data_IF_614298869375
#
_entry.id   IF_614298869375
#
_cell.length_a   1.000
_cell.length_b   1.000
_cell.length_c   1.000
_cell.angle_alpha   90.00
_cell.angle_beta   90.00
_cell.angle_gamma   90.00
#
_symmetry.space_group_name_H-M   'P 1'
#
loop_
_entity.id
_entity.type
_entity.pdbx_description
1 polymer ?
#
# COMPACT_ATOMS: atom_id res chain seq x y z
N UNK A 1 -23.18 12.20 17.28
CA UNK A 1 -22.34 11.56 16.12
C UNK A 1 -23.71 11.49 14.69
N UNK A 2 -23.58 11.74 13.60
CA UNK A 2 -24.06 10.71 12.82
C UNK A 2 -23.82 9.13 13.10
N UNK A 3 -24.87 8.28 13.14
CA UNK A 3 -24.52 7.39 12.76
C UNK A 3 -23.85 6.85 11.55
N UNK A 4 -23.05 5.85 11.37
CA UNK A 4 -22.56 5.61 9.61
C UNK A 4 -23.47 5.02 9.24
N UNK A 5 -24.08 5.16 8.02
CA UNK A 5 -25.08 4.02 6.88
C UNK A 5 -24.29 2.54 7.14
N UNK A 6 -24.96 1.92 7.60
CA UNK A 6 -24.64 0.22 7.62
C UNK A 6 -24.29 0.06 6.24
N UNK A 7 -22.73 -0.42 6.39
CA UNK A 7 -21.97 -1.15 4.68
C UNK A 7 -23.30 -1.66 4.30
N UNK A 8 -23.13 -1.90 3.03
CA UNK A 8 -24.00 -2.44 1.65
C UNK A 8 -23.34 -3.76 1.98
N UNK A 9 -24.33 -4.98 2.40
CA UNK A 9 -23.85 -6.56 1.83
C UNK A 9 -23.17 -6.70 0.64
N UNK A 10 -23.90 -6.20 -0.09
CA UNK A 10 -23.33 -6.58 -1.76
C UNK A 10 -21.88 -5.51 -2.26
N UNK A 11 -22.11 -4.37 -1.29
CA UNK A 11 -21.01 -3.49 -1.33
C UNK A 11 -19.10 -4.17 -1.74
N UNK A 12 -18.55 -3.71 -2.92
CA UNK A 12 -17.45 -3.84 -3.03
C UNK A 12 -16.28 -3.59 -2.12
N UNK A 13 -14.94 -4.07 -1.88
CA UNK A 13 -14.41 -2.99 -0.79
C UNK A 13 -13.85 -2.30 -1.69
N UNK A 14 -13.57 -2.15 -2.58
CA UNK A 14 -12.71 -1.00 -3.37
C UNK A 14 -13.66 -1.10 -4.65
N UNK A 15 -14.08 0.12 -5.25
CA UNK A 15 -14.46 0.58 -6.44
C UNK A 15 -13.94 2.22 -6.95
N UNK A 16 -13.07 2.01 -7.64
CA UNK A 16 -12.63 3.44 -8.62
C UNK A 16 -13.10 3.45 -10.16
N UNK A 17 -13.53 4.41 -10.74
CA UNK A 17 -14.12 4.50 -12.23
C UNK A 17 -13.36 5.68 -12.34
N UNK A 18 -12.63 5.56 -13.35
CA UNK A 18 -11.77 6.71 -14.10
C UNK A 18 -10.75 7.86 -13.26
N UNK A 19 -10.50 7.36 -12.36
CA UNK A 19 -9.61 7.92 -11.32
C UNK A 19 -8.55 8.43 -12.11
N UNK A 20 -8.74 9.89 -11.66
CA UNK A 20 -7.51 10.75 -12.08
C UNK A 20 -6.82 11.44 -11.16
N UNK A 21 -5.33 11.65 -11.32
CA UNK A 21 -4.34 12.78 -10.30
C UNK A 21 -3.38 13.24 -11.06
N UNK A 22 -3.33 15.06 -10.81
CA UNK A 22 -2.17 14.82 -11.88
C UNK A 22 -1.87 16.19 -10.10
N UNK A 23 0.11 16.34 -10.57
CA UNK A 23 0.93 16.74 -9.59
C UNK A 23 1.34 18.05 -10.59
N UNK A 24 1.29 19.69 -9.84
CA UNK A 24 1.89 20.33 -10.51
C UNK A 24 3.69 19.88 -10.27
N UNK A 25 4.64 19.86 -11.26
CA UNK A 25 5.95 20.44 -11.16
C UNK A 25 6.15 21.39 -11.83
N UNK A 26 7.33 21.74 -10.62
CA UNK A 26 8.39 22.98 -11.33
C UNK A 26 9.13 23.07 -11.66
N UNK A 27 9.72 23.02 -13.30
CA UNK A 27 10.50 22.92 -14.30
C UNK A 27 11.24 24.27 -14.32
N UNK A 28 12.30 24.47 -13.96
CA UNK A 28 13.31 25.75 -14.18
C UNK A 28 13.37 26.29 -14.98
N UNK A 29 13.41 25.78 -16.12
CA UNK A 29 13.29 26.10 -18.24
C UNK A 29 12.15 26.43 -18.71
N UNK A 30 11.15 25.76 -18.28
CA UNK A 30 9.61 25.28 -18.71
C UNK A 30 8.37 25.90 -17.73
N UNK A 31 8.65 26.10 -17.03
CA UNK A 31 7.80 26.80 -15.67
C UNK A 31 6.70 25.35 -15.23
N UNK A 32 5.92 25.59 -14.87
CA UNK A 32 4.76 24.95 -14.10
C UNK A 32 4.47 23.90 -15.04
N UNK A 33 4.49 22.88 -15.06
CA UNK A 33 3.89 21.16 -15.91
C UNK A 33 2.80 20.64 -14.87
N UNK A 34 1.93 20.33 -15.55
CA UNK A 34 1.12 19.46 -14.98
C UNK A 34 1.80 17.94 -15.60
N UNK A 35 1.30 17.22 -14.26
CA UNK A 35 2.23 15.84 -15.06
C UNK A 35 1.20 14.58 -13.89
N UNK A 36 0.02 14.05 -15.21
CA UNK A 36 -0.60 13.24 -14.64
C UNK A 36 0.14 11.89 -13.71
N UNK A 37 -0.42 11.65 -12.46
CA UNK A 37 0.16 10.35 -11.78
C UNK A 37 -0.72 9.51 -11.77
N UNK A 38 -1.99 9.73 -12.12
CA UNK A 38 -3.05 8.76 -12.71
C UNK A 38 -3.88 9.04 -13.43
N UNK A 39 -4.28 8.53 -14.59
CA UNK A 39 -4.99 8.71 -15.73
C UNK A 39 -5.84 7.61 -16.14
N UNK A 40 -7.13 7.98 -15.85
CA UNK A 40 -8.26 7.39 -16.10
C UNK A 40 -8.14 5.71 -15.39
N UNK A 41 -8.14 5.59 -14.05
CA UNK A 41 -7.70 4.17 -13.54
C UNK A 41 -8.80 3.62 -13.21
N UNK A 42 -9.22 2.36 -13.73
CA UNK A 42 -10.58 2.09 -12.83
C UNK A 42 -10.05 0.60 -12.41
N UNK A 43 -10.49 0.03 -11.10
CA UNK A 43 -10.18 -1.08 -10.45
C UNK A 43 -10.84 -1.93 -9.54
N UNK A 44 -11.39 -2.75 -9.28
CA UNK A 44 -12.15 -3.29 -8.31
C UNK A 44 -11.76 -4.41 -7.61
N UNK A 45 -12.32 -3.99 -6.13
CA UNK A 45 -11.52 -4.97 -4.98
C UNK A 45 -12.64 -5.89 -4.78
N UNK A 46 -13.13 -6.98 -4.48
CA UNK A 46 -13.87 -7.73 -3.96
C UNK A 46 -13.54 -7.91 -2.18
N UNK A 47 -14.72 -8.47 -1.51
CA UNK A 47 -14.26 -8.81 -0.08
C UNK A 47 -13.05 -9.65 0.31
N UNK A 48 -12.42 -9.88 1.20
CA UNK A 48 -11.30 -10.25 1.60
C UNK A 48 -10.32 -10.75 0.11
N UNK A 49 -10.36 -10.28 -0.39
CA UNK A 49 -9.20 -10.52 -2.04
C UNK A 49 -8.16 -9.88 -1.69
N UNK A 50 -7.17 -10.44 -2.04
CA UNK A 50 -5.94 -9.93 -1.96
C UNK A 50 -5.24 -9.28 -3.35
N UNK A 51 -5.19 -8.12 -3.78
CA UNK A 51 -4.49 -7.26 -5.53
C UNK A 51 -3.43 -6.97 -4.92
N UNK A 52 -2.44 -7.26 -6.10
CA UNK A 52 -1.50 -6.29 -6.15
C UNK A 52 -1.52 -5.76 -7.21
N UNK A 53 -0.48 -4.36 -6.79
CA UNK A 53 -0.59 -3.51 -8.13
C UNK A 53 0.47 -3.63 -8.52
N UNK A 54 1.34 -4.01 -9.63
CA UNK A 54 3.06 -3.99 -10.30
C UNK A 54 2.67 -3.02 -11.06
N UNK A 55 4.07 -2.30 -10.89
CA UNK A 55 4.61 -1.05 -11.54
C UNK A 55 6.21 -0.56 -11.11
N UNK A 56 6.57 0.28 -11.68
CA UNK A 56 7.63 0.85 -11.44
C UNK A 56 8.03 1.95 -10.55
N UNK A 57 8.99 2.55 -10.03
CA UNK A 57 8.75 3.79 -9.20
C UNK A 57 8.58 4.83 -10.06
N UNK A 58 7.06 5.67 -9.66
CA UNK A 58 6.29 6.70 -10.12
C UNK A 58 5.64 6.37 -11.11
N UNK A 59 5.20 4.75 -11.31
CA UNK A 59 3.78 4.05 -12.16
C UNK A 59 2.95 4.95 -11.19
N UNK A 60 2.73 5.36 -10.27
CA UNK A 60 1.47 6.08 -9.74
C UNK A 60 0.74 5.12 -8.29
N UNK A 61 1.33 4.08 -7.89
CA UNK A 61 0.49 3.24 -6.57
C UNK A 61 0.87 3.64 -5.70
N UNK A 62 1.80 4.25 -5.56
CA UNK A 62 1.44 5.43 -4.21
C UNK A 62 0.21 6.29 -4.03
N UNK A 63 0.09 6.90 -5.38
CA UNK A 63 -0.71 7.86 -5.55
C UNK A 63 -2.18 7.41 -5.38
N UNK A 64 -2.68 5.94 -5.62
CA UNK A 64 -3.29 5.34 -5.40
C UNK A 64 -4.13 4.96 -4.15
N UNK A 65 -3.15 4.67 -3.74
CA UNK A 65 -3.46 4.02 -2.03
C UNK A 65 -3.24 5.80 -1.25
N UNK A 66 -3.17 6.74 -1.72
CA UNK A 66 -3.24 7.62 -1.05
C UNK A 66 -4.64 8.33 -1.39
N UNK A 67 -5.20 8.47 -2.42
CA UNK A 67 -6.98 8.44 -2.80
C UNK A 67 -7.68 7.72 -2.20
N UNK A 68 -7.38 5.86 -1.96
CA UNK A 68 -8.04 5.38 -1.58
C UNK A 68 -8.31 5.86 0.40
N UNK A 69 -7.02 6.24 0.53
CA UNK A 69 -6.77 6.21 2.13
C UNK A 69 -7.34 7.72 2.56
N UNK A 70 -7.80 8.45 1.78
CA UNK A 70 -8.27 9.78 1.53
C UNK A 70 -7.50 11.01 2.07
N UNK A 71 -6.22 10.67 1.69
CA UNK A 71 -5.01 11.50 2.14
C UNK A 71 -4.96 12.65 0.93
N UNK A 72 -5.61 11.92 -0.56
CA UNK A 72 -5.17 13.04 -1.14
C UNK A 72 -6.62 13.17 -2.00
N UNK A 73 -7.43 14.08 -2.38
CA UNK A 73 -8.22 13.93 -3.22
C UNK A 73 -8.38 14.59 -4.69
N UNK A 74 -8.84 13.28 -5.56
CA UNK A 74 -8.55 12.79 -6.52
C UNK A 74 -9.34 14.08 -7.79
N UNK A 75 -8.52 14.31 -8.84
CA UNK A 75 -9.20 15.62 -10.28
C UNK A 75 -10.10 15.38 -11.01
N UNK A 76 -10.53 14.12 -11.36
CA UNK A 76 -11.82 13.62 -11.77
C UNK A 76 -12.01 11.63 -11.48
N UNK A 77 -13.01 11.38 -12.47
CA UNK A 77 -13.49 10.33 -11.77
C UNK A 77 -14.23 9.79 -9.99
N UNK A 78 -14.10 8.53 -9.68
CA UNK A 78 -14.88 8.88 -8.23
C UNK A 78 -14.11 7.20 -7.96
N UNK A 79 -14.04 7.27 -6.36
CA UNK A 79 -13.70 6.38 -5.77
C UNK A 79 -14.43 5.77 -4.55
N UNK A 80 -14.75 4.01 -4.15
CA UNK A 80 -15.51 4.24 -2.90
C UNK A 80 -14.50 2.98 -2.14
N UNK A 81 -14.96 3.00 -0.99
CA UNK A 81 -14.39 2.13 -0.22
C UNK A 81 -15.84 1.40 0.78
N UNK A 82 -16.32 0.04 0.45
CA UNK A 82 -16.96 -0.32 1.24
C UNK A 82 -18.47 0.29 0.65
N UNK A 83 -18.47 0.61 -0.35
CA UNK A 83 -19.54 1.73 -0.80
C UNK A 83 -19.53 3.07 -0.16
N UNK A 84 -18.68 3.18 0.93
CA UNK A 84 -18.59 4.84 0.94
C UNK A 84 -17.49 5.62 -0.43
N UNK A 85 -18.08 6.87 -0.19
CA UNK A 85 -17.19 8.16 -0.99
C UNK A 85 -16.11 8.60 -0.71
N UNK A 86 -15.11 8.14 -1.26
CA UNK A 86 -13.67 8.65 -0.81
C UNK A 86 -13.41 10.69 -0.38
N UNK A 87 -14.37 11.08 -1.13
CA UNK A 87 -14.34 12.61 -0.77
C UNK A 87 -15.70 12.85 -0.37
N UNK A 88 -16.98 12.39 0.03
CA UNK A 88 -18.17 12.80 0.66
C UNK A 88 -17.85 12.13 1.93
N UNK A 89 -17.19 10.82 2.34
CA UNK A 89 -17.44 9.71 3.46
C UNK A 89 -16.25 9.64 3.89
N UNK A 90 -15.08 10.83 3.82
CA UNK A 90 -13.96 10.28 3.78
C UNK A 90 -13.62 9.94 5.81
N UNK A 91 -14.35 10.43 6.57
CA UNK A 91 -14.68 10.16 7.56
C UNK A 91 -14.78 8.21 8.14
N UNK A 92 -16.19 7.69 7.09
CA UNK A 92 -16.36 6.61 7.18
C UNK A 92 -15.41 5.82 6.48
N UNK A 93 -14.97 6.16 5.42
CA UNK A 93 -13.90 5.16 4.90
C UNK A 93 -12.34 5.52 6.37
N UNK A 94 -11.99 6.14 6.46
CA UNK A 94 -10.97 6.13 7.60
C UNK A 94 -11.28 5.22 8.62
N UNK A 95 -11.96 4.51 8.80
CA UNK A 95 -12.37 4.12 10.33
C UNK A 95 -12.01 2.18 9.47
N UNK A 96 -12.18 2.62 8.31
CA UNK A 96 -12.10 0.88 7.61
C UNK A 96 -11.00 0.60 7.37
N UNK A 97 -9.79 1.70 6.97
CA UNK A 97 -8.77 1.30 5.96
C UNK A 97 -7.72 2.10 6.93
N UNK A 98 -6.64 0.99 7.02
CA UNK A 98 -5.21 0.96 7.40
C UNK A 98 -4.32 1.12 6.90
N UNK A 99 -3.31 2.11 6.68
CA UNK A 99 -2.09 2.09 5.64
C UNK A 99 -0.94 1.89 6.22
N UNK A 100 0.18 0.79 5.13
CA UNK A 100 1.87 0.94 5.49
C UNK A 100 2.33 1.49 4.78
N UNK A 101 3.36 2.29 4.79
CA UNK A 101 3.64 3.02 3.49
C UNK A 101 5.38 2.67 4.11
N UNK A 102 6.63 2.65 2.68
CA UNK A 102 7.45 2.04 2.68
C UNK A 102 8.57 3.50 4.21
N UNK A 103 7.73 4.59 4.39
CA UNK A 103 8.55 5.17 5.02
C UNK A 103 7.52 5.21 6.13
N UNK A 104 7.52 4.21 7.23
CA UNK A 104 6.62 4.52 8.29
C UNK A 104 7.44 5.82 9.63
N UNK A 105 6.41 7.01 9.31
CA UNK A 105 7.26 7.65 10.35
C UNK A 105 6.88 7.72 11.56
N UNK A 106 8.12 7.25 12.84
CA UNK A 106 7.71 6.76 13.98
C UNK A 106 8.48 7.88 15.00
N UNK A 107 8.00 8.25 16.19
CA UNK A 107 8.79 9.28 16.96
C UNK A 107 10.50 8.05 17.50
N UNK A 108 11.23 8.43 16.57
CA UNK A 108 12.60 7.81 16.73
C UNK A 108 13.15 7.51 17.90
N UNK A 109 12.86 8.50 18.51
CA UNK A 109 13.58 8.37 20.23
C UNK A 109 12.64 7.76 21.04
N UNK A 110 11.08 7.08 20.59
CA UNK A 110 9.98 6.45 21.63
C UNK A 110 10.20 4.66 20.69
N UNK A 111 10.55 4.02 21.80
CA UNK A 111 9.74 2.59 21.78
C UNK A 111 9.36 2.14 20.87
N UNK A 112 8.99 0.88 20.58
CA UNK A 112 7.68 0.52 19.77
C UNK A 112 6.82 0.53 20.32
N UNK A 113 6.80 -0.12 21.57
CA UNK A 113 5.38 0.43 22.60
C UNK A 113 5.06 1.59 22.95
N UNK A 114 5.92 2.80 23.16
CA UNK A 114 5.45 4.09 23.41
C UNK A 114 4.57 4.79 22.00
N UNK A 115 5.41 4.10 20.90
CA UNK A 115 4.57 4.75 19.42
C UNK A 115 3.44 4.11 18.99
N UNK A 116 3.31 2.44 19.54
CA UNK A 116 1.71 2.34 19.24
C UNK A 116 0.68 2.21 20.03
N UNK A 117 1.26 2.99 21.71
CA UNK A 117 0.39 3.68 22.73
C UNK A 117 -0.15 4.56 22.12
N UNK A 118 1.30 5.60 21.47
CA UNK A 118 0.77 6.80 21.34
C UNK A 118 -0.28 6.81 20.08
N UNK A 119 0.17 5.94 19.10
CA UNK A 119 -1.18 6.19 18.33
C UNK A 119 -2.30 5.53 18.18
N UNK A 120 -2.41 4.84 19.23
CA UNK A 120 -3.61 3.75 19.77
C UNK A 120 -4.82 5.12 20.57
N UNK A 121 -3.92 6.08 21.15
CA UNK A 121 -4.76 7.10 21.34
C UNK A 121 -5.80 7.61 20.31
N UNK A 122 -4.70 8.35 19.41
CA UNK A 122 -5.64 9.02 18.07
C UNK A 122 -6.86 8.40 17.38
N UNK A 123 -7.09 6.62 17.60
CA UNK A 123 -7.68 6.17 17.46
C UNK A 123 -8.78 5.73 18.32
N UNK A 124 -8.79 6.74 19.63
CA UNK A 124 -9.82 6.61 20.79
C UNK A 124 -9.76 5.29 21.78
N UNK A 125 -8.47 4.83 21.41
CA UNK A 125 -8.56 3.75 22.60
C UNK A 125 -8.09 4.08 23.83
N UNK A 126 -8.26 3.08 24.70
CA UNK A 126 -7.87 3.76 26.29
C UNK A 126 -6.13 2.68 26.42
N UNK A 127 -5.61 3.51 27.57
CA UNK A 127 -4.66 2.60 27.68
C UNK A 127 -5.02 1.20 28.20
N UNK A 128 -5.93 0.95 28.99
CA UNK A 128 -5.89 0.03 29.22
C UNK A 128 -6.90 -1.42 28.96
N UNK A 129 -7.35 -0.87 27.49
CA UNK A 129 -7.73 -1.81 26.01
C UNK A 129 -5.94 -1.58 25.27
N UNK A 130 -5.16 -1.32 25.59
CA UNK A 130 -3.94 -1.27 24.77
C UNK A 130 -2.75 -2.35 25.59
N UNK A 131 -3.02 -2.18 26.57
CA UNK A 131 -2.28 -3.06 27.28
C UNK A 131 -1.73 -4.12 27.08
N UNK A 132 -2.44 -5.06 26.91
CA UNK A 132 -2.31 -6.24 26.27
C UNK A 132 -2.62 -6.61 25.28
N UNK A 133 -2.89 -5.83 24.60
CA UNK A 133 -3.11 -5.87 23.08
C UNK A 133 -1.69 -5.75 22.31
N UNK A 134 -1.54 -4.15 22.69
CA UNK A 134 0.00 -4.37 22.00
C UNK A 134 0.75 -5.10 21.70
N UNK A 135 1.38 -5.74 23.17
CA UNK A 135 2.42 -6.79 23.72
C UNK A 135 1.91 -8.20 22.45
N UNK A 136 0.87 -8.42 22.56
CA UNK A 136 0.15 -9.44 21.32
C UNK A 136 -0.04 -9.14 20.32
N UNK A 137 -0.38 -8.07 19.61
CA UNK A 137 0.14 -7.28 18.19
C UNK A 137 1.80 -7.77 17.48
N UNK A 138 2.31 -6.80 18.49
CA UNK A 138 3.93 -6.92 18.36
C UNK A 138 4.66 -8.59 18.21
N UNK A 139 3.68 -10.12 18.79
CA UNK A 139 4.42 -10.73 18.82
C UNK A 139 3.64 -11.62 17.52
N UNK A 140 2.32 -11.27 17.41
CA UNK A 140 1.87 -11.51 15.77
C UNK A 140 2.67 -11.03 14.89
N UNK A 141 3.06 -9.83 14.92
CA UNK A 141 4.34 -9.75 13.49
C UNK A 141 5.47 -10.01 13.63
N UNK A 142 6.04 -10.75 15.01
CA UNK A 142 7.09 -11.45 15.19
C UNK A 142 8.06 -10.62 15.82
N UNK A 143 7.88 -9.63 16.46
CA UNK A 143 8.63 -8.47 16.69
C UNK A 143 8.97 -9.15 17.95
N UNK A 144 10.63 -9.02 18.44
CA UNK A 144 11.39 -9.64 19.81
C UNK A 144 11.01 -8.98 20.82
N UNK A 145 10.11 -9.35 21.74
CA UNK A 145 10.01 -9.25 22.86
C UNK A 145 11.04 -8.25 23.71
N UNK A 146 12.13 -8.76 23.65
CA UNK A 146 13.29 -7.63 24.52
C UNK A 146 13.72 -6.54 24.02
N UNK A 147 13.13 -6.31 22.68
CA UNK A 147 13.29 -5.30 21.92
C UNK A 147 12.36 -4.22 22.22
N UNK A 148 11.37 -4.57 22.54
CA UNK A 148 9.77 -4.02 22.54
C UNK A 148 9.99 -2.27 23.42
N UNK A 149 11.00 -1.86 24.01
CA UNK A 149 11.28 -1.27 25.04
C UNK A 149 12.55 -0.15 24.87
N UNK A 150 13.16 -0.53 23.33
CA UNK A 150 14.47 0.04 22.96
C UNK A 150 13.77 1.18 21.79
N UNK A 151 14.51 2.35 21.33
CA UNK A 151 14.54 3.23 20.29
C UNK A 151 14.06 2.92 19.19
N UNK A 152 13.17 3.43 18.64
CA UNK A 152 13.46 3.42 17.30
C UNK A 152 13.93 3.07 16.31
N UNK A 153 15.00 4.19 16.64
CA UNK A 153 16.41 4.58 15.97
C UNK A 153 17.15 3.58 16.44
N UNK A 154 17.44 2.65 17.13
CA UNK A 154 18.23 1.96 17.20
C UNK A 154 17.93 0.35 16.76
N UNK A 155 16.52 -0.14 15.93
CA UNK A 155 15.82 -1.00 15.09
C UNK A 155 16.27 -1.18 13.85
N UNK A 156 16.37 -2.11 13.13
CA UNK A 156 16.57 -2.56 11.93
C UNK A 156 15.19 -1.95 10.87
N UNK A 157 15.65 -1.94 10.06
CA UNK A 157 14.14 -1.20 8.99
C UNK A 157 13.38 -2.41 8.89
N UNK A 158 13.54 -4.07 8.54
CA UNK A 158 12.53 -4.36 9.09
C UNK A 158 11.97 -5.10 10.62
N UNK A 159 12.41 -4.43 11.53
CA UNK A 159 12.22 -4.35 12.88
C UNK A 159 11.45 -3.16 12.80
N UNK A 160 11.59 -2.06 12.42
CA UNK A 160 10.51 -0.60 12.19
C UNK A 160 9.43 -1.38 11.41
N UNK A 161 9.59 -1.80 10.31
CA UNK A 161 8.60 -2.18 9.65
C UNK A 161 7.60 -2.86 10.07
N UNK A 162 7.66 -4.10 10.82
CA UNK A 162 6.75 -5.34 11.69
C UNK A 162 6.16 -3.90 12.70
N UNK A 163 6.70 -3.32 13.11
CA UNK A 163 5.87 -1.93 13.64
C UNK A 163 5.03 -1.19 13.42
N UNK A 164 5.10 -0.90 11.70
CA UNK A 164 4.42 -0.23 10.74
C UNK A 164 3.15 -1.19 10.82
N UNK A 165 3.67 -2.13 10.38
CA UNK A 165 2.20 -2.95 10.45
C UNK A 165 1.82 -3.56 12.06
N UNK A 166 2.41 -3.80 12.99
CA UNK A 166 1.64 -3.69 14.40
C UNK A 166 0.70 -2.45 14.37
N UNK A 167 1.27 -1.24 14.13
CA UNK A 167 0.38 -0.29 13.93
C UNK A 167 -0.87 -0.32 13.24
N UNK A 168 -0.51 -0.82 12.11
CA UNK A 168 -2.02 -0.58 10.74
C UNK A 168 -3.11 -1.85 11.54
N UNK A 169 -2.68 -2.73 12.48
CA UNK A 169 -3.44 -3.35 13.04
C UNK A 169 -4.44 -3.29 14.69
N UNK A 170 -3.62 -1.94 15.09
CA UNK A 170 -4.57 -1.31 16.03
C UNK A 170 -6.18 -1.33 16.13
N UNK A 171 -6.44 -1.16 14.98
CA UNK A 171 -7.95 -1.00 14.72
C UNK A 171 -8.70 -1.83 13.91
N UNK A 172 -8.11 -2.62 13.95
CA UNK A 172 -8.67 -4.25 12.83
C UNK A 172 -9.07 -3.95 12.04
N UNK A 173 -8.67 -3.04 10.87
CA UNK A 173 -9.31 -2.92 9.63
C UNK A 173 -9.57 -3.60 9.02
N UNK A 174 -10.33 -3.39 7.87
CA UNK A 174 -11.24 -4.34 7.08
C UNK A 174 -10.76 -4.35 5.83
N UNK A 175 -9.90 -2.86 5.37
CA UNK A 175 -9.02 -3.08 4.21
C UNK A 175 -7.75 -2.33 4.85
N UNK A 176 -6.71 -3.16 3.81
CA UNK A 176 -5.10 -3.04 4.32
C UNK A 176 -5.08 -2.27 3.32
N UNK A 177 -4.04 -0.94 3.42
CA UNK A 177 -3.67 -0.79 2.10
C UNK A 177 -1.91 -0.41 2.23
N UNK A 178 -1.35 -1.86 1.77
CA UNK A 178 -0.03 -2.12 1.90
C UNK A 178 0.85 -1.55 0.30
N UNK A 179 1.85 -0.47 0.80
CA UNK A 179 2.50 0.92 -0.16
C UNK A 179 4.19 0.37 -0.07
N UNK A 180 4.40 -1.00 -0.75
CA UNK A 180 5.59 -1.48 -0.61
C UNK A 180 6.27 -1.69 0.79
N UNK A 181 5.70 -2.89 1.37
CA UNK A 181 5.62 -3.26 2.64
C UNK A 181 7.00 -4.61 3.20
N UNK A 182 8.03 -4.97 1.83
CA UNK A 182 8.85 -5.47 1.91
C UNK A 182 10.16 -4.83 1.52
N UNK A 183 9.86 -3.59 0.60
CA UNK A 183 11.20 -2.65 -0.18
C UNK A 183 12.05 -3.05 1.12
N UNK A 184 13.51 -2.99 0.71
CA UNK A 184 14.65 -2.61 1.48
C UNK A 184 14.81 -3.47 2.77
N UNK A 185 13.93 -4.45 2.60
CA UNK A 185 14.51 -5.62 3.56
C UNK A 185 15.34 -6.57 3.37
N UNK A 186 16.14 -7.18 4.52
CA UNK A 186 16.54 -8.47 4.23
C UNK A 186 15.56 -9.72 3.67
N UNK A 187 15.79 -10.88 3.20
CA UNK A 187 15.54 -11.80 2.45
C UNK A 187 14.68 -12.47 3.62
N UNK A 188 15.36 -12.78 4.73
CA UNK A 188 14.54 -13.36 6.18
C UNK A 188 13.02 -12.44 6.74
N UNK A 189 13.70 -10.92 6.82
CA UNK A 189 12.28 -10.12 6.87
C UNK A 189 11.68 -9.88 6.10
N UNK A 190 11.86 -10.02 4.72
CA UNK A 190 10.93 -10.24 3.46
C UNK A 190 9.79 -11.36 3.89
N UNK A 191 9.99 -12.58 4.20
CA UNK A 191 9.22 -13.80 4.02
C UNK A 191 8.47 -14.48 5.19
N UNK A 192 8.97 -13.17 7.09
CA UNK A 192 8.06 -12.40 7.93
C UNK A 192 7.19 -12.03 7.60
N UNK A 193 7.49 -10.69 6.78
CA UNK A 193 6.26 -10.28 6.76
C UNK A 193 5.27 -10.68 5.70
N UNK A 194 5.79 -11.24 4.67
CA UNK A 194 4.55 -12.45 3.46
C UNK A 194 4.26 -12.98 3.96
N UNK A 195 4.66 -14.12 5.21
CA UNK A 195 3.50 -14.39 5.86
C UNK A 195 3.04 -14.00 6.61
N UNK A 196 3.03 -12.87 7.54
CA UNK A 196 1.89 -12.53 8.21
C UNK A 196 0.78 -11.67 7.51
N UNK A 197 1.45 -11.14 6.21
CA UNK A 197 0.26 -10.64 5.03
C UNK A 197 -0.94 -11.90 4.88
N UNK A 198 -0.30 -12.82 4.85
CA UNK A 198 -0.94 -14.84 4.44
C UNK A 198 -1.77 -14.64 5.66
N UNK A 199 -1.40 -14.21 6.99
CA UNK A 199 -1.91 -14.99 8.31
C UNK A 199 -3.19 -13.82 8.67
N UNK A 200 -3.14 -12.76 8.06
CA UNK A 200 -4.26 -11.63 8.35
C UNK A 200 -4.88 -11.91 6.96
N UNK A 201 -4.94 -12.22 6.35
CA UNK A 201 -6.26 -12.99 5.15
C UNK A 201 -6.94 -14.26 5.69
N UNK A 202 -6.22 -14.82 5.84
CA UNK A 202 -7.01 -16.25 6.62
C UNK A 202 -8.04 -16.08 7.82
N UNK A 203 -7.27 -15.25 8.36
CA UNK A 203 -7.51 -14.91 9.63
C UNK A 203 -8.88 -14.38 10.51
N UNK A 204 -8.80 -12.88 9.33
CA UNK A 204 -9.45 -11.48 9.65
C UNK A 204 -10.39 -11.55 8.44
N UNK A 205 -10.19 -12.07 7.36
CA UNK A 205 -11.11 -11.48 5.65
C UNK A 205 -10.56 -10.49 5.69
N UNK A 206 -9.52 -9.92 5.94
CA UNK A 206 -9.19 -8.83 5.74
C UNK A 206 -8.74 -8.62 3.95
N UNK A 207 -9.22 -7.62 3.72
CA UNK A 207 -9.18 -7.26 2.03
C UNK A 207 -8.06 -6.64 2.09
N UNK A 208 -6.97 -7.06 0.66
CA UNK A 208 -5.48 -6.45 0.79
C UNK A 208 -5.66 -5.82 -0.52
N UNK A 209 -4.67 -4.42 -0.44
CA UNK A 209 -4.09 -3.85 -2.11
C UNK A 209 -2.80 -3.86 -1.34
N UNK A 210 -2.08 -4.41 -2.06
CA UNK A 210 -0.57 -4.23 -1.90
C UNK A 210 -0.17 -4.10 -3.24
N UNK A 211 0.61 -3.05 -3.02
CA UNK A 211 1.06 -2.09 -3.92
C UNK A 211 2.92 -2.29 -3.83
N UNK A 212 3.75 -3.01 -5.09
CA UNK A 212 5.54 -3.26 -5.01
C UNK A 212 5.64 -3.38 -6.24
N UNK A 213 6.66 -3.40 -6.66
CA UNK A 213 7.60 -3.69 -7.75
C UNK A 213 7.98 -4.87 -8.22
N UNK A 214 8.10 -5.54 -6.36
CA UNK A 214 8.41 -7.15 -6.38
C UNK A 214 7.73 -8.04 -7.13
N UNK A 215 7.90 -8.52 -8.14
CA UNK A 215 7.23 -9.93 -8.99
C UNK A 215 6.70 -10.76 -8.03
N UNK A 216 7.96 -11.52 -7.06
CA UNK A 216 7.54 -12.95 -6.85
C UNK A 216 6.66 -12.34 -5.26
N UNK A 217 6.55 -11.21 -4.83
CA UNK A 217 5.99 -11.16 -3.91
C UNK A 217 4.41 -10.67 -4.38
N UNK A 218 3.97 -10.24 -5.56
CA UNK A 218 2.84 -10.44 -6.16
C UNK A 218 2.39 -11.67 -6.40
N UNK A 219 3.38 -12.59 -7.00
CA UNK A 219 3.04 -13.57 -7.46
C UNK A 219 2.70 -14.47 -6.03
N UNK A 220 3.39 -14.38 -5.17
CA UNK A 220 2.77 -15.13 -3.69
C UNK A 220 1.83 -15.05 -2.96
N UNK A 221 1.37 -13.38 -3.07
CA UNK A 221 0.66 -12.92 -2.54
C UNK A 221 -1.53 -12.80 -2.62
N UNK A 222 -1.31 -12.32 -4.12
CA UNK A 222 -2.02 -11.74 -4.89
C UNK A 222 -3.00 -12.98 -5.39
N UNK A 223 -4.33 -12.80 -5.29
CA UNK A 223 -5.37 -13.19 -5.82
C UNK A 223 -5.22 -13.18 -7.79
N UNK A 224 -5.30 -11.35 -8.37
CA UNK A 224 -5.45 -10.62 -9.35
C UNK A 224 -4.23 -9.95 -8.97
N UNK A 225 -3.69 -9.79 -10.37
CA UNK A 225 -1.99 -8.67 -10.33
C UNK A 225 -2.81 -7.50 -11.14
N UNK A 226 -2.29 -6.38 -10.78
CA UNK A 226 -2.64 -5.34 -11.74
C UNK A 226 -1.61 -4.78 -12.27
N UNK A 227 -1.07 -4.30 -13.50
CA UNK A 227 0.07 -3.98 -13.79
C UNK A 227 -0.61 -2.54 -14.33
N UNK A 228 0.60 -1.47 -13.56
CA UNK A 228 0.52 -0.04 -13.50
C UNK A 228 1.66 0.66 -13.90
N UNK A 229 1.42 1.35 -15.26
CA UNK A 229 2.38 2.20 -15.95
C UNK A 229 2.02 3.68 -15.94
N UNK A 230 2.82 4.28 -15.52
CA UNK A 230 2.69 5.76 -16.10
C UNK A 230 1.46 6.37 -15.63
N UNK A 231 0.76 5.97 -14.97
CA UNK A 231 -0.51 6.51 -14.41
C UNK A 231 -1.81 5.50 -14.85
N UNK A 232 -1.54 5.05 -15.62
CA UNK A 232 -2.51 4.02 -16.53
C UNK A 232 -2.65 2.44 -15.81
N UNK A 233 -3.73 1.84 -15.57
CA UNK A 233 -3.68 0.36 -15.02
C UNK A 233 -4.02 -0.69 -16.79
N UNK A 234 -3.02 -1.62 -17.33
CA UNK A 234 -2.94 -2.01 -18.45
C UNK A 234 -3.65 -3.11 -18.02
N UNK A 235 -3.40 -3.78 -17.10
CA UNK A 235 -4.72 -5.23 -17.12
C UNK A 235 -4.61 -5.54 -15.46
N UNK A 236 -5.39 -6.26 -15.32
CA UNK A 236 -6.03 -6.53 -13.81
C UNK A 236 -6.50 -7.90 -13.91
N UNK A 237 -5.53 -8.93 -13.64
CA UNK A 237 -6.13 -10.40 -13.86
C UNK A 237 -5.24 -11.21 -13.30
N UNK A 238 -5.82 -12.53 -12.79
CA UNK A 238 -5.03 -13.15 -11.94
C UNK A 238 -3.41 -13.78 -13.00
N UNK A 239 -2.34 -13.71 -12.37
CA UNK A 239 -0.85 -14.28 -12.61
C UNK A 239 -0.75 -15.24 -13.98
N UNK A 240 -1.91 -16.26 -13.64
CA UNK A 240 -1.74 -17.35 -15.07
C UNK A 240 -2.54 -16.68 -16.06
N UNK A 241 -3.83 -15.79 -16.22
CA UNK A 241 -4.49 -14.89 -17.17
C UNK A 241 -3.45 -13.88 -17.46
N UNK A 242 -2.46 -13.30 -16.94
CA UNK A 242 -1.54 -12.62 -17.48
C UNK A 242 -0.80 -13.45 -18.19
N UNK A 243 0.15 -14.23 -17.68
CA UNK A 243 0.95 -14.98 -18.24
C UNK A 243 0.31 -15.49 -19.40
N UNK A 244 -0.87 -16.53 -19.79
CA UNK A 244 -1.91 -16.27 -20.99
C UNK A 244 -1.82 -15.52 -21.99
N UNK A 245 -2.41 -13.90 -21.21
CA UNK A 245 -2.79 -13.00 -22.20
C UNK A 245 -1.47 -12.18 -22.90
N UNK A 246 -0.41 -12.32 -22.65
CA UNK A 246 0.92 -11.90 -23.08
C UNK A 246 1.52 -12.88 -23.64
N UNK A 247 1.34 -14.37 -23.63
CA UNK A 247 2.20 -15.15 -24.50
C UNK A 247 3.59 -15.00 -23.14
N UNK A 248 3.50 -15.41 -22.38
CA UNK A 248 4.09 -15.25 -21.03
C UNK A 248 4.78 -16.54 -20.33
N UNK A 249 5.90 -16.84 -20.52
CA UNK A 249 6.14 -18.10 -19.04
C UNK A 249 6.06 -17.11 -17.90
N UNK A 250 6.68 -16.82 -17.37
CA UNK A 250 6.72 -16.63 -16.16
C UNK A 250 5.85 -14.47 -16.32
N UNK A 251 5.73 -14.07 -14.67
CA UNK A 251 5.04 -12.90 -14.26
C UNK A 251 5.90 -12.09 -14.88
N UNK A 252 7.43 -12.14 -14.80
CA UNK A 252 8.47 -11.20 -15.22
C UNK A 252 8.26 -10.66 -17.15
N UNK A 253 7.57 -12.11 -17.27
CA UNK A 253 7.82 -11.74 -18.84
C UNK A 253 6.56 -11.03 -19.29
N UNK A 254 5.34 -11.36 -18.97
CA UNK A 254 4.11 -10.65 -19.03
C UNK A 254 4.26 -9.54 -18.59
N UNK A 255 5.04 -8.94 -17.35
CA UNK A 255 5.20 -7.40 -17.36
C UNK A 255 5.91 -6.54 -18.42
N UNK A 256 6.83 -6.84 -18.57
CA UNK A 256 7.54 -6.19 -20.01
C UNK A 256 7.10 -6.43 -20.91
N UNK A 257 6.55 -7.10 -21.66
CA UNK A 257 5.58 -6.91 -22.07
C UNK A 257 4.36 -6.43 -22.69
N UNK A 258 3.62 -6.53 -21.33
CA UNK A 258 2.69 -5.43 -21.00
C UNK A 258 3.33 -4.08 -21.13
N UNK A 259 4.42 -3.43 -20.53
CA UNK A 259 4.63 -2.30 -20.59
C UNK A 259 6.18 -1.90 -21.79
N UNK A 260 6.44 -2.81 -22.46
CA UNK A 260 7.44 -2.65 -23.30
C UNK A 260 8.80 -2.37 -23.05
N UNK A 261 9.14 -2.78 -21.63
CA UNK A 261 10.35 -2.27 -20.71
C UNK A 261 10.71 -2.94 -19.77
N UNK A 262 11.80 -3.23 -19.16
CA UNK A 262 12.42 -3.99 -18.46
C UNK A 262 12.15 -3.26 -16.86
N UNK A 263 12.41 -3.73 -15.54
CA UNK A 263 12.91 -2.88 -14.51
C UNK A 263 13.95 -2.37 -14.83
N UNK A 264 15.03 -2.71 -15.29
CA UNK A 264 16.60 -2.06 -14.95
C UNK A 264 17.00 -0.83 -16.00
N UNK A 265 15.70 -0.62 -17.23
CA UNK A 265 15.84 0.93 -18.13
C UNK A 265 15.36 1.91 -17.44
N UNK A 266 15.00 2.32 -16.26
CA UNK A 266 14.90 3.49 -15.55
C UNK A 266 15.81 3.98 -14.56
N UNK A 267 16.67 2.88 -14.25
CA UNK A 267 17.74 3.16 -13.49
C UNK A 267 18.65 4.23 -14.52
N UNK A 268 18.93 3.58 -15.87
CA UNK A 268 19.57 4.10 -16.77
C UNK A 268 18.95 5.68 -17.27
N UNK A 269 17.86 5.89 -17.51
CA UNK A 269 17.05 7.38 -17.71
C UNK A 269 17.45 8.46 -16.57
N UNK A 270 17.19 7.99 -15.34
CA UNK A 270 16.87 8.89 -14.13
C UNK A 270 18.83 9.17 -13.85
N UNK A 271 19.35 8.25 -14.01
CA UNK A 271 21.11 8.85 -13.86
C UNK A 271 21.62 9.38 -15.46
N UNK A 272 20.64 9.14 -16.18
CA UNK A 272 21.03 10.17 -17.05
C UNK A 272 20.71 11.22 -17.25
N UNK A 273 19.43 11.63 -16.66
CA UNK A 273 18.21 12.63 -16.29
C UNK A 273 19.49 13.77 -15.50
N UNK A 274 19.51 12.44 -14.50
CA UNK A 274 20.94 13.74 -13.21
C UNK A 274 22.08 13.76 -13.77
N UNK A 275 22.85 13.01 -14.62
CA UNK A 275 24.13 13.74 -14.82
C UNK A 275 24.03 14.87 -15.92
N UNK A 276 22.65 14.69 -17.01
CA UNK A 276 22.57 16.21 -17.53
C UNK A 276 22.28 17.44 -16.81
N UNK A 277 21.75 17.15 -15.49
CA UNK A 277 21.29 18.55 -14.40
C UNK A 277 22.85 19.03 -13.99
N UNK A 278 23.57 17.91 -13.96
CA UNK A 278 25.09 18.04 -13.51
C UNK A 278 25.94 18.94 -14.34
N UNK A 279 26.10 18.82 -15.90
CA UNK A 279 26.78 18.95 -16.57
C UNK A 279 26.53 20.38 -17.07
#
# INVERSE_FOLDING_TARGET
MRELSPVPPDALAVEAIDLRKEFVRKDKKRGKRRVPALADVSITLERGECVAILGQNGSGKSTLVRLLSTLLLPDGGSARVFGYDVVKDGKAVRRLVNRVSVEASFFKKMSPSENLHYAARFYGMTVSETKDEIPRILERVGFPPDRRTEPMENLSRGMQQKVALARALLTSPVLLLLDEPTTGLDPRSKLEVQEFIREMRSLHDSTILLCTHDLDEAEALADRVGILDRGHLLALETADELKARYEADTLEQAFFAATGRGFEDEEDELDAEERKVLA
#
